data_IF_425109488668
#
_entry.id   IF_425109488668
#
_cell.length_a   1.000
_cell.length_b   1.000
_cell.length_c   1.000
_cell.angle_alpha   90.00
_cell.angle_beta   90.00
_cell.angle_gamma   90.00
#
_symmetry.space_group_name_H-M   'P 1'
#
loop_
_entity.id
_entity.type
_entity.pdbx_description
1 polymer ?
#
# COMPACT_ATOMS: atom_id res chain seq x y z
N UNK A 1 -7.91 5.22 35.78
CA UNK A 1 -7.97 4.46 34.72
C UNK A 1 -8.88 4.82 33.49
N UNK A 2 -9.68 5.74 33.32
CA UNK A 2 -10.13 6.57 32.50
C UNK A 2 -9.26 7.51 31.74
N UNK A 3 -8.57 8.18 31.70
CA UNK A 3 -7.66 8.92 30.77
C UNK A 3 -6.58 8.02 30.11
N UNK A 4 -6.17 6.98 30.82
CA UNK A 4 -5.17 6.34 30.07
C UNK A 4 -6.07 5.21 28.66
N UNK A 5 -7.01 5.04 28.60
CA UNK A 5 -8.02 4.50 27.94
C UNK A 5 -8.63 5.70 26.91
N UNK A 6 -8.60 6.81 26.90
CA UNK A 6 -8.83 8.06 26.19
C UNK A 6 -8.13 8.32 25.76
N UNK A 7 -6.89 8.19 25.93
CA UNK A 7 -5.36 8.95 25.02
C UNK A 7 -5.18 7.56 23.95
N UNK A 8 -5.14 5.88 24.57
CA UNK A 8 -4.96 5.17 23.84
C UNK A 8 -6.03 4.84 22.17
N UNK A 9 -7.41 5.50 23.23
CA UNK A 9 -8.92 5.21 22.01
C UNK A 9 -8.16 6.50 20.80
N UNK A 10 -7.69 7.88 21.08
CA UNK A 10 -7.57 8.70 20.36
C UNK A 10 -6.02 8.60 19.01
N UNK A 11 -5.14 7.56 19.84
CA UNK A 11 -4.24 7.71 19.34
C UNK A 11 -4.58 6.34 18.19
N UNK A 12 -5.24 5.47 18.16
CA UNK A 12 -5.39 4.35 17.89
C UNK A 12 -6.57 4.48 16.10
N UNK A 13 -7.47 6.06 16.67
CA UNK A 13 -8.17 6.23 16.08
C UNK A 13 -7.05 7.20 15.01
N UNK A 14 -5.81 8.09 15.44
CA UNK A 14 -5.72 8.83 14.17
C UNK A 14 -4.32 8.28 13.19
N UNK A 15 -4.17 6.77 14.17
CA UNK A 15 -3.27 5.92 12.99
C UNK A 15 -3.51 5.01 12.05
N UNK A 16 -5.33 4.99 12.20
CA UNK A 16 -6.58 4.53 11.30
C UNK A 16 -6.78 5.14 10.24
N UNK A 17 -7.40 6.41 10.92
CA UNK A 17 -7.01 7.81 9.72
C UNK A 17 -6.12 7.63 9.06
N UNK A 18 -5.01 8.17 9.41
CA UNK A 18 -3.69 8.07 8.06
C UNK A 18 -3.22 6.74 7.55
N UNK A 19 -3.49 5.51 7.93
CA UNK A 19 -3.38 4.59 7.28
C UNK A 19 -4.27 4.05 5.77
N UNK A 20 -5.70 5.08 6.04
CA UNK A 20 -6.51 5.13 5.11
C UNK A 20 -6.30 5.74 3.90
N UNK A 21 -5.74 7.11 4.51
CA UNK A 21 -5.54 8.00 3.39
C UNK A 21 -3.78 7.65 2.43
N UNK A 22 -3.65 6.97 3.29
CA UNK A 22 -2.22 5.83 2.48
C UNK A 22 -2.55 4.92 1.63
N UNK A 23 -3.47 4.52 1.69
CA UNK A 23 -3.77 3.88 1.35
C UNK A 23 -4.66 3.93 -0.27
N UNK A 24 -5.71 4.97 -0.41
CA UNK A 24 -5.90 5.94 -1.15
C UNK A 24 -5.11 6.13 -1.93
N UNK A 25 -4.17 6.63 -2.20
CA UNK A 25 -2.99 7.86 -2.29
C UNK A 25 -2.64 6.39 -3.09
N UNK A 26 -1.80 4.96 -2.20
CA UNK A 26 -1.48 4.25 -3.44
C UNK A 26 -2.09 3.13 -4.29
N UNK A 27 -3.41 3.28 -3.63
CA UNK A 27 -4.62 2.26 -4.85
C UNK A 27 -4.90 4.09 -5.86
N UNK A 28 -5.01 5.02 -5.95
CA UNK A 28 -4.87 5.63 -6.92
C UNK A 28 -3.71 5.56 -7.73
N UNK A 29 -2.59 5.86 -7.37
CA UNK A 29 -0.83 5.05 -8.15
C UNK A 29 -1.44 4.16 -9.05
N UNK A 30 -1.48 3.00 -8.05
CA UNK A 30 -2.03 1.48 -9.24
C UNK A 30 -2.92 1.69 -10.06
N UNK A 31 -3.87 2.44 -10.26
CA UNK A 31 -5.12 2.43 -10.95
C UNK A 31 -4.41 2.84 -11.78
N UNK A 32 -3.99 3.85 -12.10
CA UNK A 32 -2.64 5.34 -12.95
C UNK A 32 -1.88 4.00 -13.77
N UNK A 33 -1.34 3.30 -12.96
CA UNK A 33 0.13 2.24 -13.67
C UNK A 33 -0.56 1.40 -14.54
N UNK A 34 -1.88 0.77 -13.68
CA UNK A 34 -2.80 -0.28 -14.63
C UNK A 34 -3.44 0.07 -15.88
N UNK A 35 -3.71 1.03 -15.47
CA UNK A 35 -4.61 2.22 -16.89
C UNK A 35 -3.41 1.90 -17.94
N UNK A 36 -1.96 2.98 -17.84
CA UNK A 36 -1.15 2.85 -18.67
C UNK A 36 -0.67 2.05 -19.34
N UNK A 37 -0.71 0.79 -18.69
CA UNK A 37 0.05 -1.06 -19.27
C UNK A 37 -1.03 -1.33 -19.78
N UNK A 38 -2.43 -1.05 -19.63
CA UNK A 38 -3.47 -1.78 -20.15
C UNK A 38 -3.12 -1.09 -21.92
N UNK A 39 -3.42 0.22 -21.81
CA UNK A 39 -3.51 1.01 -22.94
C UNK A 39 -2.22 0.75 -23.86
N UNK A 40 -1.12 0.63 -23.53
CA UNK A 40 0.02 0.40 -24.59
C UNK A 40 -0.03 -1.44 -25.13
N UNK A 41 -0.81 -1.88 -24.24
CA UNK A 41 -1.01 -3.29 -24.45
C UNK A 41 -2.05 -3.68 -25.34
N UNK A 42 -2.63 -2.66 -25.75
CA UNK A 42 -4.24 -2.79 -26.78
C UNK A 42 -3.89 -3.73 -27.98
N UNK A 43 -3.26 -3.51 -29.13
CA UNK A 43 -2.81 -4.41 -29.84
C UNK A 43 -3.23 -5.38 -29.33
N UNK A 44 -1.90 -5.92 -28.67
CA UNK A 44 -1.76 -7.57 -28.25
C UNK A 44 -3.20 -8.37 -27.62
N UNK A 45 -3.82 -7.01 -26.82
CA UNK A 45 -5.36 -7.74 -26.37
C UNK A 45 -5.88 -7.74 -27.44
N UNK A 46 -5.95 -7.19 -28.71
CA UNK A 46 -6.32 -7.37 -30.13
C UNK A 46 -6.39 -8.99 -30.61
N UNK A 47 -5.23 -8.91 -30.40
CA UNK A 47 -4.56 -10.01 -31.25
C UNK A 47 -5.06 -11.59 -30.41
N UNK A 48 -4.64 -11.32 -28.72
CA UNK A 48 -5.25 -12.61 -28.29
C UNK A 48 -6.48 -12.99 -28.31
N UNK A 49 -7.81 -12.03 -28.31
CA UNK A 49 -8.92 -11.60 -28.77
C UNK A 49 -9.36 -12.58 -29.64
N UNK A 50 -8.47 -12.03 -31.25
CA UNK A 50 -8.98 -13.20 -32.36
C UNK A 50 -8.25 -14.56 -32.44
N UNK A 51 -7.27 -14.89 -31.40
CA UNK A 51 -7.13 -16.23 -31.72
C UNK A 51 -7.88 -16.66 -30.57
N UNK A 52 -9.21 -15.96 -30.09
CA UNK A 52 -10.21 -16.36 -29.26
C UNK A 52 -10.10 -16.43 -27.83
N UNK A 53 -9.32 -15.69 -27.27
CA UNK A 53 -9.10 -15.50 -25.71
C UNK A 53 -10.54 -15.14 -25.43
N UNK A 54 -11.03 -15.73 -24.29
CA UNK A 54 -12.24 -14.07 -23.49
C UNK A 54 -11.49 -13.45 -22.87
N UNK A 55 -12.40 -12.66 -22.35
CA UNK A 55 -12.07 -10.93 -21.41
C UNK A 55 -11.54 -11.72 -19.88
N UNK A 56 -12.16 -13.09 -19.41
CA UNK A 56 -11.79 -13.60 -18.16
C UNK A 56 -9.90 -13.55 -18.20
N UNK A 57 -9.69 -14.46 -19.18
CA UNK A 57 -8.60 -15.27 -18.94
C UNK A 57 -7.28 -13.79 -19.81
N UNK A 58 -7.70 -12.91 -19.88
CA UNK A 58 -7.02 -11.02 -20.24
C UNK A 58 -6.80 -10.55 -18.81
N UNK A 59 -8.42 -10.85 -18.25
CA UNK A 59 -8.02 -10.01 -16.98
C UNK A 59 -7.68 -10.90 -15.87
N UNK A 60 -7.64 -11.87 -15.74
CA UNK A 60 -6.55 -12.94 -15.31
C UNK A 60 -5.09 -12.66 -15.19
N UNK A 61 -4.83 -12.53 -16.58
CA UNK A 61 -3.34 -11.97 -16.90
C UNK A 61 -2.70 -10.64 -16.50
N UNK A 62 -3.72 -9.53 -16.70
CA UNK A 62 -3.04 -8.09 -15.71
C UNK A 62 -3.48 -8.82 -14.20
N UNK A 63 -4.47 -9.38 -13.61
CA UNK A 63 -4.37 -9.77 -11.85
C UNK A 63 -2.90 -10.22 -11.54
N UNK A 64 -2.48 -11.24 -12.81
CA UNK A 64 -0.99 -11.78 -11.58
C UNK A 64 -0.14 -11.09 -12.06
N UNK A 65 0.18 -10.07 -13.17
CA UNK A 65 1.17 -8.81 -13.09
C UNK A 65 0.76 -7.87 -11.78
N UNK A 66 -0.73 -7.55 -11.76
CA UNK A 66 -0.56 -6.76 -10.85
C UNK A 66 -0.56 -7.15 -9.08
N UNK A 67 -0.59 -8.72 -9.11
CA UNK A 67 -0.10 -9.82 -7.94
C UNK A 67 1.37 -9.75 -7.71
N UNK A 68 2.03 -9.47 -8.90
CA UNK A 68 3.57 -9.30 -8.98
C UNK A 68 3.94 -8.40 -8.46
N UNK A 69 3.94 -7.02 -8.67
CA UNK A 69 3.57 -5.62 -8.45
C UNK A 69 3.63 -5.75 -7.37
N UNK A 70 2.59 -5.92 -6.43
CA UNK A 70 1.57 -6.07 -5.16
C UNK A 70 2.96 -6.63 -4.35
N UNK A 71 3.40 -8.08 -4.67
CA UNK A 71 3.86 -8.74 -3.45
C UNK A 71 5.21 -8.22 -3.78
N UNK A 72 6.19 -7.16 -4.86
CA UNK A 72 7.22 -6.72 -4.33
C UNK A 72 7.29 -5.37 -4.22
N UNK A 73 6.28 -4.29 -3.98
CA UNK A 73 6.11 -3.03 -3.33
C UNK A 73 5.77 -3.86 -2.07
N UNK A 74 4.83 -4.71 -1.76
CA UNK A 74 4.60 -5.01 -0.45
C UNK A 74 6.20 -5.51 0.75
N UNK A 75 6.69 -6.25 -0.24
CA UNK A 75 8.35 -6.92 0.41
C UNK A 75 9.20 -5.76 0.39
N UNK A 76 9.39 -4.92 -0.70
CA UNK A 76 10.13 -3.66 -0.26
C UNK A 76 9.71 -2.47 0.51
N UNK A 77 8.05 -2.31 0.72
CA UNK A 77 7.66 -1.65 1.56
C UNK A 77 7.92 -2.08 3.24
N UNK A 78 7.42 -3.22 3.64
CA UNK A 78 7.92 -4.23 4.79
C UNK A 78 9.14 -3.68 4.88
N UNK A 79 9.99 -3.82 3.74
CA UNK A 79 12.00 -4.18 4.57
C UNK A 79 12.22 -2.57 4.69
N UNK A 80 11.50 -1.69 3.75
CA UNK A 80 12.02 -0.41 4.34
C UNK A 80 11.14 0.06 5.59
N UNK A 81 10.20 -0.37 6.12
CA UNK A 81 9.35 0.33 7.42
C UNK A 81 10.39 -1.04 8.35
N UNK A 82 10.42 -1.90 8.62
CA UNK A 82 11.40 -3.07 9.31
C UNK A 82 12.88 -2.12 9.69
N UNK A 83 13.32 -1.76 8.15
CA UNK A 83 14.48 -0.40 8.58
C UNK A 83 14.40 0.57 9.40
N UNK A 84 13.28 1.06 9.08
CA UNK A 84 13.23 2.11 9.31
C UNK A 84 12.55 2.43 11.22
N UNK A 85 12.30 1.02 11.38
CA UNK A 85 11.59 0.73 13.00
C UNK A 85 13.18 0.54 13.68
N UNK A 86 13.70 -0.32 12.89
CA UNK A 86 15.22 -1.08 13.79
C UNK A 86 15.89 0.46 14.20
N UNK A 87 15.82 1.33 13.08
CA UNK A 87 16.94 2.73 13.62
C UNK A 87 16.02 3.62 14.64
N UNK A 88 14.67 3.45 14.83
CA UNK A 88 13.73 3.89 16.27
C UNK A 88 14.15 2.98 16.96
N UNK A 89 14.18 1.76 16.85
CA UNK A 89 14.95 1.07 17.81
C UNK A 89 16.19 1.00 18.59
N UNK A 90 17.04 1.28 18.03
CA UNK A 90 18.74 1.43 18.13
C UNK A 90 18.87 2.56 18.95
N UNK A 91 18.67 3.99 18.11
CA UNK A 91 19.10 5.23 17.98
C UNK A 91 17.84 5.99 19.43
N UNK A 92 16.38 5.31 19.24
CA UNK A 92 15.11 5.90 19.89
C UNK A 92 14.57 7.29 19.58
N UNK A 93 13.70 8.05 19.84
CA UNK A 93 13.33 9.18 19.61
C UNK A 93 13.88 9.62 20.95
N UNK A 94 14.44 10.30 20.79
CA UNK A 94 15.27 11.33 22.41
C UNK A 94 13.95 12.69 22.05
N UNK A 95 13.18 12.37 22.93
CA UNK A 95 12.09 13.48 23.55
C UNK A 95 12.74 14.04 24.44
N UNK A 96 13.73 14.54 25.43
CA UNK A 96 14.05 15.13 26.26
C UNK A 96 14.06 16.26 25.54
N UNK A 97 14.31 16.81 25.00
CA UNK A 97 14.36 18.14 24.06
C UNK A 97 13.05 18.72 24.29
N UNK A 98 11.95 18.13 24.50
CA UNK A 98 10.91 18.61 24.59
C UNK A 98 10.35 18.21 25.76
N UNK A 99 10.70 17.89 26.26
CA UNK A 99 10.67 18.63 28.25
C UNK A 99 11.29 19.61 29.10
N UNK A 100 12.51 20.02 28.09
CA UNK A 100 13.22 20.90 29.07
C UNK A 100 12.80 22.14 29.40
N UNK A 101 11.69 22.20 28.89
CA UNK A 101 10.51 23.14 29.74
C UNK A 101 10.02 23.16 31.00
N UNK A 102 10.05 22.10 31.83
CA UNK A 102 9.27 21.14 33.11
C UNK A 102 10.61 21.07 33.69
N UNK A 103 10.47 21.69 35.29
CA UNK A 103 11.33 21.29 36.07
C UNK A 103 11.14 20.27 36.98
N UNK A 104 11.75 19.13 36.02
CA UNK A 104 11.26 17.91 36.61
C UNK A 104 12.72 17.52 36.87
N UNK A 105 12.54 17.22 38.81
CA UNK A 105 13.93 16.97 39.50
C UNK A 105 14.81 15.52 39.21
N UNK A 106 13.81 14.53 38.09
CA UNK A 106 14.77 13.51 37.51
C UNK A 106 15.02 13.18 35.75
N UNK A 107 16.22 13.29 35.42
CA UNK A 107 16.15 13.22 34.01
C UNK A 107 15.92 11.70 33.31
N UNK A 108 13.97 11.56 33.42
CA UNK A 108 13.83 10.60 32.66
C UNK A 108 14.08 10.98 31.42
N UNK A 109 14.36 10.14 30.90
CA UNK A 109 14.96 9.69 29.08
C UNK A 109 14.28 8.85 29.30
N UNK A 110 13.03 9.61 28.15
CA UNK A 110 11.98 9.40 27.66
C UNK A 110 12.07 8.62 25.96
N UNK A 111 12.86 7.21 26.33
CA UNK A 111 13.27 6.61 25.05
C UNK A 111 12.48 6.02 25.02
N UNK A 112 11.04 5.89 23.42
CA UNK A 112 10.16 5.68 23.06
C UNK A 112 10.99 4.44 22.29
N UNK A 113 11.03 3.24 22.46
CA UNK A 113 11.26 2.09 21.67
C UNK A 113 10.46 1.24 20.91
N UNK A 114 11.22 1.24 19.57
CA UNK A 114 9.99 0.34 18.58
C UNK A 114 9.90 -0.57 19.56
N UNK A 115 8.47 -1.17 19.03
CA UNK A 115 8.42 -2.98 19.09
C UNK A 115 8.11 -3.53 17.87
N UNK A 116 8.77 -4.84 17.86
CA UNK A 116 8.52 -5.17 16.36
C UNK A 116 7.99 -6.27 16.42
N UNK A 117 6.63 -6.07 16.49
CA UNK A 117 5.73 -7.40 16.21
C UNK A 117 5.75 -7.66 14.94
N UNK A 118 6.37 -9.18 14.55
CA UNK A 118 6.36 -9.82 12.96
C UNK A 118 4.63 -10.03 12.79
N UNK A 119 3.97 -10.50 13.58
CA UNK A 119 2.17 -10.79 13.07
C UNK A 119 1.96 -9.70 12.52
N UNK A 120 2.04 -8.75 12.86
CA UNK A 120 1.29 -6.69 12.59
C UNK A 120 2.37 -6.83 10.69
N UNK A 121 3.77 -7.10 11.21
CA UNK A 121 4.19 -7.12 9.59
C UNK A 121 4.07 -8.00 8.74
N UNK A 122 3.61 -9.41 8.92
CA UNK A 122 2.93 -10.41 8.46
C UNK A 122 1.35 -9.83 7.29
N UNK A 123 1.15 -9.47 8.72
CA UNK A 123 -0.69 -8.62 8.27
C UNK A 123 -0.39 -7.47 7.58
N UNK A 124 0.57 -7.17 7.20
CA UNK A 124 0.44 -5.64 6.93
C UNK A 124 1.17 -5.84 5.16
N UNK A 125 2.08 -6.88 5.14
CA UNK A 125 2.26 -7.95 4.01
C UNK A 125 1.19 -8.07 3.16
N UNK A 126 0.28 -8.94 3.95
CA UNK A 126 -0.77 -9.29 3.43
C UNK A 126 -1.98 -8.50 2.90
N UNK A 127 -2.15 -7.94 3.64
CA UNK A 127 -3.01 -7.10 3.33
C UNK A 127 -2.36 -5.95 1.61
N UNK A 128 -0.85 -5.61 1.73
CA UNK A 128 -0.93 -4.77 0.82
C UNK A 128 -0.86 -5.75 -0.34
N UNK A 129 -0.70 -6.83 -0.46
CA UNK A 129 -0.83 -7.94 -1.62
C UNK A 129 -2.29 -7.99 -2.26
N UNK A 130 -3.17 -8.19 -0.60
CA UNK A 130 -4.69 -8.48 -1.26
C UNK A 130 -5.22 -6.57 -1.80
N UNK A 131 -4.94 -5.46 -1.21
CA UNK A 131 -5.08 -4.33 -1.56
C UNK A 131 -4.60 -4.11 -3.56
N UNK A 132 -3.45 -4.52 -3.47
CA UNK A 132 -3.28 -4.35 -5.03
C UNK A 132 -3.91 -5.24 -5.79
N UNK A 133 -4.38 -6.24 -5.89
CA UNK A 133 -4.96 -7.40 -6.61
C UNK A 133 -6.54 -6.89 -6.71
N UNK A 134 -6.98 -6.63 -5.45
CA UNK A 134 -8.62 -5.42 -5.58
C UNK A 134 -8.39 -4.50 -6.30
N UNK A 135 -7.40 -3.24 -6.17
CA UNK A 135 -7.58 -2.11 -6.90
C UNK A 135 -6.78 -2.39 -8.04
N UNK A 136 -6.56 -3.39 -8.85
CA UNK A 136 -6.06 -4.10 -10.26
C UNK A 136 -7.18 -4.52 -11.21
N UNK A 137 -8.11 -4.73 -10.03
CA UNK A 137 -9.35 -5.57 -10.86
C UNK A 137 -10.34 -4.98 -11.34
N UNK A 138 -10.32 -3.46 -11.15
CA UNK A 138 -11.24 -2.24 -11.63
C UNK A 138 -10.91 -2.07 -12.76
N UNK A 139 -9.50 -1.45 -13.09
CA UNK A 139 -9.41 -0.80 -14.41
C UNK A 139 -9.14 -1.72 -15.61
N UNK A 140 -8.55 -2.64 -14.95
CA UNK A 140 -8.56 -3.79 -16.01
C UNK A 140 -9.76 -4.59 -16.65
N UNK A 141 -10.97 -4.58 -15.89
CA UNK A 141 -12.01 -4.90 -16.21
C UNK A 141 -13.01 -4.19 -16.95
N UNK A 142 -12.46 -2.78 -16.95
CA UNK A 142 -13.03 -1.38 -17.45
C UNK A 142 -12.64 -1.42 -18.98
N UNK A 143 -11.23 -1.57 -19.12
CA UNK A 143 -10.62 -1.58 -20.21
C UNK A 143 -10.52 -3.05 -21.01
N UNK A 144 -10.82 -4.09 -20.65
CA UNK A 144 -11.09 -5.29 -21.64
C UNK A 144 -12.41 -5.14 -22.44
N UNK A 145 -13.32 -4.37 -21.78
CA UNK A 145 -14.59 -4.12 -22.13
C UNK A 145 -14.65 -2.85 -23.34
N UNK A 146 -13.56 -2.39 -23.53
CA UNK A 146 -13.27 -1.31 -24.86
C UNK A 146 -13.10 -2.27 -25.70
N UNK A 147 -13.94 -1.71 -27.04
CA UNK A 147 -13.76 -2.58 -28.36
C UNK A 147 -12.01 -1.56 -28.52
N UNK A 148 -11.14 -2.96 -29.02
CA UNK A 148 -10.18 -2.26 -29.82
C UNK A 148 -10.13 -1.17 -30.54
N UNK A 149 -11.38 -1.44 -31.69
CA UNK A 149 -11.71 -0.91 -33.06
C UNK A 149 -11.63 0.99 -32.25
N UNK A 150 -12.20 1.43 -31.25
CA UNK A 150 -12.10 2.50 -30.57
C UNK A 150 -10.58 3.26 -30.15
N UNK A 151 -10.03 2.52 -29.67
CA UNK A 151 -8.16 2.99 -29.32
C UNK A 151 -7.57 2.94 -30.59
N UNK A 152 -8.07 2.25 -31.58
CA UNK A 152 -7.06 2.71 -32.82
C UNK A 152 -7.74 3.54 -33.99
N UNK A 153 -8.96 4.69 -33.11
CA UNK A 153 -9.56 5.40 -33.86
C UNK A 153 -8.61 6.53 -33.39
N UNK A 154 -7.79 6.80 -32.35
CA UNK A 154 -7.70 8.25 -32.03
C UNK A 154 -5.68 7.92 -32.05
N UNK A 155 -5.06 7.28 -33.10
CA UNK A 155 -3.67 7.29 -33.54
C UNK A 155 -4.04 7.59 -34.90
#
# INVERSE_FOLDING_TARGET
>A
NAGIFEISGLKRSGQFMLALVVVIIAAVGIINTMLMAVMERIPEIGMLKAMGFGNYNIVKMFIYEGGIIGIFGSLFGCFLGLLASLHLVYYGIDLSHMLENIDIIYPVKFIIKGEINYMIVLSVFIFGVVVSVIVTLWPVRKATKLEPVEALRHV
#
